data_IF_734972407276
#
_entry.id   IF_734972407276
#
_cell.length_a   1.000
_cell.length_b   1.000
_cell.length_c   1.000
_cell.angle_alpha   90.00
_cell.angle_beta   90.00
_cell.angle_gamma   90.00
#
_symmetry.space_group_name_H-M   'P 1'
#
loop_
_entity.id
_entity.type
_entity.pdbx_description
1 polymer ?
#
# COMPACT_ATOMS: atom_id res chain seq x y z
N UNK A 1 -10.47 -14.52 43.10
CA UNK A 1 -11.13 -13.31 42.36
C UNK A 1 -10.02 -12.22 41.80
N UNK A 2 -9.43 -12.18 41.00
CA UNK A 2 -8.68 -11.16 40.11
C UNK A 2 -8.59 -11.16 39.20
N UNK A 3 -9.45 -10.36 38.54
CA UNK A 3 -10.15 -9.97 36.79
C UNK A 3 -8.40 -9.67 36.48
N UNK A 4 -8.26 -10.19 35.00
CA UNK A 4 -7.45 -9.68 34.49
C UNK A 4 -7.67 -8.91 33.23
N UNK A 5 -6.52 -7.57 33.54
CA UNK A 5 -7.28 -6.72 32.59
C UNK A 5 -6.81 -7.00 31.57
N UNK A 6 -7.86 -6.71 30.33
CA UNK A 6 -7.55 -6.77 28.76
C UNK A 6 -6.09 -5.53 28.46
N UNK A 7 -4.98 -6.15 27.79
CA UNK A 7 -4.27 -4.99 27.80
C UNK A 7 -4.59 -4.70 25.84
N UNK A 8 -5.74 -3.48 25.77
CA UNK A 8 -6.09 -3.18 24.63
C UNK A 8 -5.64 -1.51 24.37
N UNK A 9 -4.40 -0.68 23.90
CA UNK A 9 -4.75 0.22 23.47
C UNK A 9 -3.25 0.16 22.39
N UNK A 10 -2.86 0.20 21.68
CA UNK A 10 -2.42 0.46 20.51
C UNK A 10 -3.24 1.58 19.99
N UNK A 11 -2.77 3.04 20.97
CA UNK A 11 -3.72 4.49 20.72
C UNK A 11 -2.50 5.01 20.08
N UNK A 12 -2.75 5.79 19.13
CA UNK A 12 -2.53 7.08 18.50
C UNK A 12 -1.26 7.06 17.36
N UNK A 13 -1.95 6.37 16.03
CA UNK A 13 -1.36 7.68 15.04
C UNK A 13 -2.42 7.53 13.67
N UNK A 14 -2.72 9.28 13.48
CA UNK A 14 -3.45 9.94 12.56
C UNK A 14 -2.94 10.91 12.42
N UNK A 15 -1.71 11.59 13.15
CA UNK A 15 -1.30 12.76 12.99
C UNK A 15 -0.03 12.80 12.62
N UNK A 16 1.11 12.03 12.29
CA UNK A 16 2.26 11.77 11.93
C UNK A 16 2.78 11.63 10.43
N UNK A 17 2.12 11.21 9.39
CA UNK A 17 2.57 11.54 8.45
C UNK A 17 2.77 12.90 7.77
N UNK A 18 1.90 13.41 8.21
CA UNK A 18 2.66 14.79 7.13
C UNK A 18 3.88 15.14 8.08
N UNK A 19 3.90 14.96 9.79
CA UNK A 19 5.47 15.29 10.01
C UNK A 19 6.77 14.19 9.70
N UNK A 20 6.01 12.73 9.55
CA UNK A 20 7.20 11.56 8.88
C UNK A 20 8.06 12.01 7.45
N UNK A 21 7.18 13.01 7.40
CA UNK A 21 7.91 13.30 5.73
C UNK A 21 8.23 14.78 5.30
N UNK A 22 9.83 15.24 6.28
CA UNK A 22 9.78 16.80 5.95
C UNK A 22 10.13 17.14 4.77
N UNK A 23 10.29 18.22 4.10
CA UNK A 23 10.36 18.70 2.69
C UNK A 23 11.50 18.45 2.65
N UNK A 24 12.47 17.85 3.40
CA UNK A 24 14.09 17.97 3.40
C UNK A 24 14.66 16.37 2.94
N UNK A 25 13.69 15.70 3.89
CA UNK A 25 13.27 13.86 3.09
C UNK A 25 12.87 13.87 1.71
N UNK A 26 11.63 14.97 1.38
CA UNK A 26 10.89 14.34 0.24
C UNK A 26 11.95 14.82 -0.75
N UNK A 27 12.84 16.44 -0.30
CA UNK A 27 13.65 16.64 -1.67
C UNK A 27 15.19 15.82 -1.90
N UNK A 28 15.31 14.63 -0.53
CA UNK A 28 16.21 13.84 -0.68
C UNK A 28 15.60 11.96 -1.71
N UNK A 29 14.80 11.73 -0.79
CA UNK A 29 13.73 10.76 -1.68
C UNK A 29 14.05 10.82 -3.73
N UNK A 30 13.50 12.27 -3.12
CA UNK A 30 13.05 12.47 -4.95
C UNK A 30 14.36 12.57 -5.81
N UNK A 31 15.71 12.65 -5.45
CA UNK A 31 17.01 12.03 -5.97
C UNK A 31 17.33 10.75 -5.72
N UNK A 32 16.49 9.63 -5.43
CA UNK A 32 16.48 8.06 -4.97
C UNK A 32 16.55 7.26 -6.16
N UNK A 33 17.08 6.34 -6.05
CA UNK A 33 16.84 5.04 -6.92
C UNK A 33 15.47 4.62 -6.41
N UNK A 34 14.70 3.76 -6.91
CA UNK A 34 13.36 3.23 -6.65
C UNK A 34 13.21 2.18 -5.64
N UNK A 35 14.93 1.36 -5.25
CA UNK A 35 14.93 0.64 -4.44
C UNK A 35 15.47 1.14 -3.34
N UNK A 36 15.77 2.59 -3.19
CA UNK A 36 16.16 3.18 -1.80
C UNK A 36 14.97 3.89 -1.20
N UNK A 37 14.48 4.24 -2.53
CA UNK A 37 12.46 4.80 -2.02
C UNK A 37 11.75 3.51 -1.12
N UNK A 38 11.99 2.46 -1.74
CA UNK A 38 11.21 1.36 -0.96
C UNK A 38 11.59 1.53 0.29
N UNK A 39 13.16 1.10 0.58
CA UNK A 39 13.96 0.85 2.09
C UNK A 39 13.22 1.90 2.82
N UNK A 40 13.50 3.28 2.16
CA UNK A 40 13.11 4.36 2.80
C UNK A 40 11.77 4.21 3.87
N UNK A 41 10.67 4.40 2.27
CA UNK A 41 9.70 4.23 3.01
C UNK A 41 8.62 3.15 4.03
N UNK A 42 9.60 2.01 3.75
CA UNK A 42 9.66 0.75 4.80
C UNK A 42 9.83 1.46 6.29
N UNK A 43 10.98 1.84 6.47
CA UNK A 43 11.68 2.07 7.64
C UNK A 43 10.43 3.28 8.20
N UNK A 44 10.15 4.32 7.39
CA UNK A 44 9.24 5.22 8.14
C UNK A 44 7.86 4.66 8.19
N UNK A 45 7.18 3.59 7.65
CA UNK A 45 5.86 3.32 7.63
C UNK A 45 6.14 1.93 9.29
N UNK A 46 7.13 1.51 9.12
CA UNK A 46 6.80 0.86 10.61
C UNK A 46 7.08 -1.23 9.63
N UNK A 47 6.73 -1.36 8.30
CA UNK A 47 6.57 -2.45 7.91
C UNK A 47 7.80 -3.92 8.10
N UNK A 48 8.09 -4.47 8.75
CA UNK A 48 8.79 -5.14 9.13
C UNK A 48 8.43 -6.46 8.64
N UNK A 49 7.29 -6.92 8.22
CA UNK A 49 7.03 -8.06 7.55
C UNK A 49 6.68 -8.05 6.23
N UNK A 50 6.59 -7.13 5.45
CA UNK A 50 6.06 -6.87 4.40
C UNK A 50 6.33 -8.16 3.06
N UNK A 51 7.21 -9.19 3.36
CA UNK A 51 7.88 -10.19 2.65
C UNK A 51 6.74 -11.56 2.97
N UNK A 52 5.63 -11.50 4.32
CA UNK A 52 5.08 -12.58 4.69
C UNK A 52 3.56 -12.02 4.83
N UNK A 53 3.40 -10.90 5.04
CA UNK A 53 2.39 -10.32 5.31
C UNK A 53 1.97 -8.76 3.85
N UNK A 54 1.06 -9.71 3.34
CA UNK A 54 0.14 -9.40 2.17
C UNK A 54 -0.59 -7.98 2.30
N UNK A 55 -1.07 -7.80 3.43
CA UNK A 55 -1.11 -6.03 3.87
C UNK A 55 -0.10 -4.92 4.01
N UNK A 56 0.97 -5.58 4.85
CA UNK A 56 1.92 -4.47 4.90
C UNK A 56 2.65 -4.67 3.54
N UNK A 57 2.48 -5.96 2.52
CA UNK A 57 3.32 -5.42 1.24
C UNK A 57 2.39 -4.51 0.71
N UNK A 58 0.96 -4.69 0.20
CA UNK A 58 0.33 -3.92 -0.79
C UNK A 58 -0.11 -2.20 -0.21
N UNK A 59 0.15 -1.99 1.35
CA UNK A 59 0.74 -0.73 1.53
C UNK A 59 1.79 -0.30 1.28
N UNK A 60 2.85 -0.86 1.45
CA UNK A 60 4.13 -0.60 1.12
C UNK A 60 4.44 -0.27 -0.67
N UNK A 61 3.83 -0.91 -1.09
CA UNK A 61 3.43 -0.72 -2.95
C UNK A 61 3.15 0.30 -3.12
N UNK A 62 1.42 0.65 -2.39
CA UNK A 62 0.69 2.15 -2.61
C UNK A 62 1.58 2.88 -2.20
N UNK A 63 2.32 3.28 -1.56
CA UNK A 63 2.98 4.66 -1.33
C UNK A 63 3.94 4.72 -1.86
N UNK A 64 5.10 3.50 -2.37
CA UNK A 64 6.32 4.18 -3.35
C UNK A 64 5.25 3.99 -4.62
N UNK A 65 4.40 3.75 -4.76
CA UNK A 65 3.97 3.54 -6.50
C UNK A 65 3.19 5.43 -6.16
N UNK A 66 2.83 5.95 -4.72
CA UNK A 66 2.36 7.53 -5.07
C UNK A 66 3.13 8.25 -4.72
N UNK A 67 3.92 7.79 -4.30
CA UNK A 67 5.92 8.93 -4.06
C UNK A 67 6.40 9.16 -5.30
N UNK A 68 6.82 7.80 -6.38
CA UNK A 68 7.03 7.66 -7.69
C UNK A 68 6.01 8.54 -9.04
N UNK A 69 4.93 8.40 -8.54
CA UNK A 69 4.15 9.22 -9.58
C UNK A 69 4.52 10.38 -9.36
N UNK A 70 4.14 11.14 -8.43
CA UNK A 70 4.27 12.42 -7.67
C UNK A 70 5.66 13.11 -8.19
N UNK A 71 6.97 12.28 -8.15
CA UNK A 71 8.25 12.33 -8.82
C UNK A 71 7.95 12.34 -10.28
N UNK A 72 7.58 11.47 -10.71
CA UNK A 72 7.18 11.66 -12.29
C UNK A 72 6.35 13.00 -12.71
N UNK A 73 5.06 12.93 -12.14
CA UNK A 73 4.89 14.30 -12.45
C UNK A 73 5.46 15.82 -12.47
N UNK A 74 6.31 15.59 -11.89
CA UNK A 74 7.43 16.66 -11.82
C UNK A 74 6.96 17.60 -10.54
N UNK A 75 6.38 16.97 -9.23
CA UNK A 75 5.62 17.77 -8.52
C UNK A 75 6.84 17.85 -7.65
N UNK A 76 6.55 19.66 -7.21
CA UNK A 76 7.84 19.72 -6.08
C UNK A 76 7.15 19.23 -4.86
N UNK A 77 8.61 19.14 -4.11
CA UNK A 77 8.43 18.61 -2.63
C UNK A 77 7.06 19.22 -1.67
N UNK A 78 6.98 19.99 -1.76
CA UNK A 78 5.67 20.60 -0.79
C UNK A 78 4.22 19.49 -1.98
N UNK A 79 4.36 19.59 -2.99
CA UNK A 79 3.34 18.85 -3.43
C UNK A 79 3.16 17.49 -3.00
N UNK A 80 4.56 16.89 -3.57
CA UNK A 80 4.76 15.60 -3.39
C UNK A 80 4.04 15.01 -1.63
N UNK A 81 4.60 16.10 -0.43
CA UNK A 81 4.33 15.99 1.01
C UNK A 81 2.53 15.88 0.64
N UNK A 82 1.83 16.39 0.10
CA UNK A 82 0.64 16.91 0.06
C UNK A 82 0.10 15.77 -0.80
N UNK A 83 0.76 15.31 -1.83
CA UNK A 83 -0.03 13.89 -2.24
C UNK A 83 0.19 12.57 -1.67
N UNK A 84 1.42 12.42 -0.90
CA UNK A 84 1.39 12.10 0.86
C UNK A 84 0.72 11.48 2.06
N UNK A 85 0.55 12.77 2.26
CA UNK A 85 -0.90 12.83 3.00
C UNK A 85 -2.55 12.48 2.63
N UNK A 86 -2.40 13.22 1.24
CA UNK A 86 -3.58 13.08 0.76
C UNK A 86 -3.98 11.46 0.87
N UNK A 87 -2.96 10.59 -0.01
CA UNK A 87 -2.83 8.89 0.19
C UNK A 87 -3.25 7.92 1.53
N UNK A 88 -2.36 8.86 2.46
CA UNK A 88 -2.41 8.09 3.79
C UNK A 88 -3.68 8.32 4.67
N UNK A 89 -4.59 9.76 4.01
CA UNK A 89 -5.82 9.96 4.88
C UNK A 89 -6.69 9.32 4.01
N UNK A 90 -6.56 8.71 2.56
CA UNK A 90 -7.67 7.56 2.15
C UNK A 90 -7.86 6.23 2.67
N UNK A 91 -6.60 5.89 2.68
CA UNK A 91 -6.62 4.87 3.53
C UNK A 91 -7.14 4.73 4.90
N UNK A 92 -6.37 5.89 5.91
CA UNK A 92 -7.61 6.23 6.75
C UNK A 92 -8.68 6.15 6.66
N UNK A 93 -9.34 6.75 6.05
CA UNK A 93 -10.41 7.12 5.76
C UNK A 93 -11.18 5.39 5.48
N UNK A 94 -10.94 4.43 4.91
CA UNK A 94 -11.11 2.75 4.73
C UNK A 94 -11.25 2.46 6.12
N UNK A 95 -9.77 2.58 6.52
CA UNK A 95 -8.86 1.32 7.72
C UNK A 95 -10.06 1.52 8.78
N UNK A 96 -9.64 3.40 9.26
CA UNK A 96 -10.57 3.16 10.87
C UNK A 96 -11.89 3.97 10.69
N UNK A 97 -12.34 4.70 9.41
CA UNK A 97 -13.52 5.13 9.74
C UNK A 97 -14.78 4.66 9.23
N UNK A 98 -14.39 3.50 8.41
CA UNK A 98 -15.27 2.57 7.22
C UNK A 98 -15.87 3.43 6.19
N UNK A 99 -15.33 3.68 6.10
CA UNK A 99 -15.77 5.21 4.88
C UNK A 99 -16.72 4.09 3.75
N UNK A 100 -17.64 4.89 3.13
CA UNK A 100 -18.10 4.06 1.92
C UNK A 100 -17.43 4.98 0.51
N UNK A 101 -17.05 4.19 -0.69
CA UNK A 101 -16.60 4.99 -1.94
C UNK A 101 -17.22 6.28 -1.76
N UNK A 102 -18.12 6.49 -1.80
CA UNK A 102 -18.84 7.59 -2.35
C UNK A 102 -18.84 8.89 -1.26
N UNK A 103 -18.43 8.66 0.22
CA UNK A 103 -18.43 9.35 0.87
C UNK A 103 -16.57 9.92 1.22
N UNK A 104 -15.60 9.15 0.99
CA UNK A 104 -14.11 9.17 0.58
C UNK A 104 -14.11 9.93 -0.20
N UNK A 105 -14.85 9.87 -1.52
CA UNK A 105 -14.54 10.49 -2.87
C UNK A 105 -15.27 11.88 -2.71
N UNK A 106 -16.40 12.06 -1.60
CA UNK A 106 -16.57 13.70 -1.13
C UNK A 106 -16.01 14.28 -0.26
N UNK A 107 -14.61 13.69 0.82
CA UNK A 107 -13.75 14.05 1.16
C UNK A 107 -13.04 14.44 0.69
N UNK A 108 -11.96 13.87 0.08
CA UNK A 108 -11.06 13.62 -1.57
C UNK A 108 -11.80 15.61 -1.98
N UNK A 109 -12.84 15.20 -2.78
CA UNK A 109 -13.15 16.43 -3.76
C UNK A 109 -13.42 17.99 -3.02
N UNK A 110 -13.74 17.66 -1.51
CA UNK A 110 -13.49 19.11 -0.45
C UNK A 110 -11.78 19.06 -0.49
N UNK A 111 -11.41 17.94 -0.27
CA UNK A 111 -9.41 18.74 0.07
C UNK A 111 -9.04 18.87 -1.19
N UNK A 112 -9.07 18.82 -2.31
CA UNK A 112 -8.80 19.39 -3.42
C UNK A 112 -9.41 20.96 -3.91
N UNK A 113 -10.54 20.70 -3.60
CA UNK A 113 -10.99 21.86 -3.17
C UNK A 113 -10.50 23.43 -3.10
N UNK A 114 -10.29 23.43 -1.91
CA UNK A 114 -9.61 23.95 -0.99
C UNK A 114 -7.67 24.56 -1.41
N UNK A 115 -7.01 23.39 -1.90
CA UNK A 115 -5.67 23.80 -2.17
C UNK A 115 -6.09 24.25 -3.84
N UNK A 116 -6.62 23.87 -4.29
CA UNK A 116 -7.15 24.43 -5.72
C UNK A 116 -7.75 25.69 -6.33
N UNK A 117 -8.02 26.19 -5.07
CA UNK A 117 -8.28 27.71 -4.26
C UNK A 117 -7.15 28.71 -4.48
N UNK A 118 -7.10 29.97 -4.88
CA UNK A 118 -6.74 30.69 -4.41
C UNK A 118 -6.76 31.89 -3.24
N UNK A 119 -6.30 32.28 -2.18
CA UNK A 119 -7.13 33.23 -1.42
C UNK A 119 -7.36 34.47 -1.96
N UNK A 120 -8.87 34.86 -2.41
CA UNK A 120 -9.17 35.97 -3.06
C UNK A 120 -9.12 36.95 -1.64
N UNK A 121 -7.93 37.59 -1.49
CA UNK A 121 -7.78 38.88 -1.07
C UNK A 121 -6.73 39.33 -0.71
N UNK A 122 -5.54 39.83 -1.07
CA UNK A 122 -4.09 40.81 -0.85
C UNK A 122 -2.92 39.41 -0.09
N UNK A 123 -2.60 38.82 -0.91
CA UNK A 123 -1.13 38.82 -0.73
C UNK A 123 -1.11 37.36 -2.18
N UNK A 124 0.33 37.88 -2.39
CA UNK A 124 0.69 36.81 -3.50
C UNK A 124 0.94 35.07 -2.73
N UNK A 125 0.27 34.28 -3.07
CA UNK A 125 0.26 33.21 -2.67
C UNK A 125 -0.74 32.40 -3.72
N UNK A 126 0.09 31.65 -4.61
CA UNK A 126 -0.62 31.16 -6.12
C UNK A 126 -1.35 29.76 -4.82
N UNK A 127 -2.37 28.76 -5.71
CA UNK A 127 -2.88 27.73 -5.31
C UNK A 127 -1.87 26.52 -5.38
N UNK A 128 -1.83 25.91 -4.28
CA UNK A 128 -0.66 24.60 -3.91
C UNK A 128 -0.66 23.61 -5.30
N UNK A 129 -2.16 23.94 -6.13
CA UNK A 129 -1.92 22.29 -7.30
C UNK A 129 -2.62 23.52 -8.10
N UNK A 130 -2.46 23.54 -10.05
CA UNK A 130 -2.89 24.11 -10.76
C UNK A 130 -4.15 23.09 -11.00
N UNK A 131 -4.77 23.42 -12.19
CA UNK A 131 -6.11 22.56 -13.00
C UNK A 131 -5.64 21.25 -13.76
N UNK A 132 -4.02 21.41 -13.82
CA UNK A 132 -3.86 20.08 -14.72
C UNK A 132 -3.19 19.30 -13.68
N UNK A 133 -2.87 20.03 -12.61
CA UNK A 133 -1.94 19.21 -11.71
C UNK A 133 -3.11 18.19 -10.56
N UNK A 134 -3.99 19.31 -10.57
CA UNK A 134 -5.25 18.80 -9.78
C UNK A 134 -5.74 17.70 -10.09
N UNK A 135 -6.28 17.77 -12.06
CA UNK A 135 -7.04 16.58 -12.79
C UNK A 135 -5.86 15.16 -12.49
N UNK A 136 -4.79 15.71 -12.44
CA UNK A 136 -3.27 14.24 -13.16
C UNK A 136 -3.54 13.70 -11.40
N UNK A 137 -3.22 14.33 -10.39
CA UNK A 137 -3.74 13.38 -8.92
C UNK A 137 -5.15 12.47 -8.78
N UNK A 138 -6.08 13.71 -9.31
CA UNK A 138 -7.58 13.09 -9.57
C UNK A 138 -7.57 11.73 -10.19
N UNK A 139 -7.01 11.75 -11.51
CA UNK A 139 -6.55 10.47 -12.08
C UNK A 139 -5.69 9.17 -11.50
N UNK A 140 -4.58 9.82 -10.69
CA UNK A 140 -4.06 8.58 -10.30
C UNK A 140 -4.75 7.98 -9.32
N UNK A 141 -5.37 9.28 -8.58
CA UNK A 141 -6.40 8.31 -6.66
C UNK A 141 -7.01 7.72 -7.47
N UNK A 142 -8.12 7.89 -8.96
CA UNK A 142 -9.04 6.86 -9.25
C UNK A 142 -8.40 5.61 -9.69
N UNK A 143 -7.17 5.46 -10.37
CA UNK A 143 -7.03 4.55 -10.69
C UNK A 143 -6.32 3.38 -9.62
N UNK A 144 -5.62 4.19 -8.40
CA UNK A 144 -4.06 3.48 -8.16
C UNK A 144 -5.37 3.07 -6.48
N UNK A 145 -6.66 4.02 -6.17
CA UNK A 145 -7.54 3.75 -5.08
C UNK A 145 -9.18 3.83 -5.34
N UNK A 146 -9.71 4.39 -5.95
CA UNK A 146 -11.00 4.12 -5.88
C UNK A 146 -11.67 3.00 -6.65
N UNK A 147 -10.82 2.80 -7.93
CA UNK A 147 -11.25 1.65 -8.94
C UNK A 147 -11.38 0.33 -8.16
N UNK A 148 -10.04 0.33 -7.11
CA UNK A 148 -9.92 -1.14 -6.21
C UNK A 148 -10.32 -0.83 -4.51
N UNK A 149 -11.26 0.06 -4.51
CA UNK A 149 -11.79 0.06 -3.13
C UNK A 149 -12.25 -0.43 -2.34
N UNK A 150 -12.48 -1.79 -3.04
CA UNK A 150 -13.03 -2.98 -2.41
C UNK A 150 -12.22 -3.83 -2.14
N UNK A 151 -11.00 -3.81 -2.65
CA UNK A 151 -10.03 -4.62 -2.73
C UNK A 151 -9.34 -4.04 -1.32
N UNK A 152 -9.02 -2.92 -1.14
CA UNK A 152 -8.65 -1.51 -0.03
C UNK A 152 -9.28 -2.17 1.52
N UNK A 153 -11.01 -2.12 1.02
CA UNK A 153 -11.72 -2.84 2.76
C UNK A 153 -11.46 -3.99 2.93
N UNK A 154 -11.45 -4.82 1.95
CA UNK A 154 -11.22 -6.22 2.33
C UNK A 154 -9.74 -6.51 2.75
N UNK A 155 -8.69 -6.16 2.57
CA UNK A 155 -7.60 -5.80 2.83
C UNK A 155 -7.38 -5.34 4.40
N UNK A 156 -8.43 -4.42 4.88
CA UNK A 156 -8.37 -3.70 6.04
C UNK A 156 -9.02 -4.85 6.74
N UNK A 157 -10.55 -5.71 6.70
CA UNK A 157 -11.84 -6.59 7.33
C UNK A 157 -10.99 -7.63 7.52
N UNK A 158 -10.35 -7.73 8.83
CA UNK A 158 -9.63 -8.89 9.88
C UNK A 158 -9.90 -10.64 9.85
N UNK A 159 -11.23 -11.18 8.50
CA UNK A 159 -11.05 -12.33 8.83
C UNK A 159 -9.40 -13.55 7.89
N UNK A 160 -8.85 -13.17 7.09
CA UNK A 160 -8.22 -14.14 6.58
C UNK A 160 -6.84 -14.46 7.46
N UNK A 161 -5.95 -13.55 7.85
CA UNK A 161 -5.30 -13.96 9.23
C UNK A 161 -5.20 -15.28 9.98
N UNK A 162 -6.50 -15.05 10.79
CA UNK A 162 -6.90 -15.73 11.79
C UNK A 162 -7.54 -17.24 11.24
N UNK A 163 -8.17 -17.32 10.06
CA UNK A 163 -8.45 -18.57 9.32
C UNK A 163 -7.83 -19.34 9.28
N UNK A 164 -6.26 -18.83 8.54
CA UNK A 164 -5.74 -19.96 7.80
C UNK A 164 -4.16 -20.37 9.26
N UNK A 165 -4.44 -19.90 10.41
CA UNK A 165 -3.83 -20.07 11.27
C UNK A 165 -4.57 -21.85 12.23
N UNK A 166 -5.78 -21.29 12.30
CA UNK A 166 -6.52 -22.10 12.73
C UNK A 166 -7.24 -23.92 11.65
N UNK A 167 -6.84 -24.15 10.12
CA UNK A 167 -6.34 -24.89 9.39
C UNK A 167 -5.19 -25.71 9.77
N UNK A 168 -5.49 -27.05 10.34
CA UNK A 168 -4.83 -28.26 10.86
C UNK A 168 -3.99 -28.20 9.11
N UNK A 169 -2.59 -28.05 8.88
CA UNK A 169 -2.22 -28.53 7.70
C UNK A 169 -2.06 -30.22 7.94
N UNK A 170 -2.68 -30.46 7.11
CA UNK A 170 -2.77 -32.17 7.55
C UNK A 170 -1.79 -32.17 5.61
N UNK A 171 -0.54 -31.99 5.83
CA UNK A 171 -0.19 -32.90 4.26
C UNK A 171 -0.11 -34.26 4.58
N UNK A 172 -0.82 -34.58 3.87
CA UNK A 172 -1.06 -36.28 3.48
C UNK A 172 0.21 -36.51 2.72
N UNK A 173 1.23 -37.21 3.54
CA UNK A 173 2.63 -37.64 2.96
C UNK A 173 2.01 -39.38 2.53
N UNK A 174 1.71 -39.32 0.92
CA UNK A 174 1.81 -40.17 0.61
C UNK A 174 3.08 -41.44 0.75
N UNK A 175 2.78 -42.22 1.47
CA UNK A 175 3.90 -43.32 1.91
C UNK A 175 3.96 -43.97 0.38
N UNK A 176 5.02 -44.06 -0.53
CA UNK A 176 5.02 -45.23 -1.68
C UNK A 176 5.27 -46.21 -0.97
N UNK A 177 4.26 -47.55 -0.45
CA UNK A 177 3.84 -48.80 -0.28
C UNK A 177 4.63 -49.54 -1.15
N UNK A 178 5.15 -49.01 -2.32
CA UNK A 178 5.89 -49.62 -3.17
C UNK A 178 6.50 -48.89 -3.68
N UNK A 179 8.09 -49.07 -3.71
CA UNK A 179 9.37 -48.32 -4.46
C UNK A 179 9.22 -48.97 -5.98
N UNK A 180 8.69 -47.67 -6.67
CA UNK A 180 8.37 -47.61 -7.81
C UNK A 180 9.73 -48.68 -8.74
N UNK A 181 9.15 -49.73 -9.15
CA UNK A 181 10.27 -50.26 -9.63
C UNK A 181 11.17 -49.80 -10.78
N UNK A 182 12.18 -49.23 -10.91
CA UNK A 182 12.67 -48.31 -12.34
C UNK A 182 12.01 -48.94 -13.68
N UNK A 183 11.41 -48.11 -14.30
CA UNK A 183 10.85 -47.89 -15.40
C UNK A 183 11.58 -48.78 -16.53
N UNK A 184 12.10 -50.58 -16.39
CA UNK A 184 12.41 -50.76 -17.35
C UNK A 184 11.98 -50.89 -18.75
N UNK A 185 11.58 -50.05 -19.52
CA UNK A 185 11.67 -49.01 -20.24
C UNK A 185 12.76 -48.60 -21.26
N UNK A 186 13.41 -49.32 -21.16
CA UNK A 186 15.18 -49.37 -22.21
C UNK A 186 14.18 -49.42 -23.47
N UNK A 187 14.66 -49.05 -24.25
CA UNK A 187 14.46 -49.74 -25.82
C UNK A 187 15.58 -50.89 -26.02
N UNK A 188 15.75 -51.83 -26.26
CA UNK A 188 16.64 -52.83 -26.48
C UNK A 188 17.57 -52.15 -27.43
N UNK A 189 19.05 -52.02 -26.74
CA UNK A 189 20.00 -51.90 -27.81
C UNK A 189 20.32 -52.22 -29.18
N UNK A 190 19.65 -53.46 -29.41
CA UNK A 190 19.82 -54.47 -30.69
C UNK A 190 18.93 -54.00 -31.60
N UNK A 191 17.82 -52.80 -31.32
CA UNK A 191 17.30 -52.11 -32.50
C UNK A 191 18.44 -51.09 -33.37
N UNK A 192 19.49 -50.79 -32.90
CA UNK A 192 20.27 -49.58 -33.34
C UNK A 192 21.65 -50.09 -33.96
N UNK A 193 21.47 -51.70 -34.72
CA UNK A 193 22.13 -52.22 -35.35
C UNK A 193 21.69 -53.31 -36.67
N UNK A 194 20.77 -52.36 -37.75
CA UNK A 194 20.68 -53.44 -39.00
C UNK A 194 20.70 -52.50 -39.91
#
# INVERSE_FOLDING_TARGET
>A
MTAGEPRGAEKEQPKELLSLLPPELIQELQQSSAERLQAELKEILGFTNHQICMKEAVLLDYYVCGFWWAKEANFTPTQASFTMAVLHKLLDNIREKQMSLVDNLVDFSKVLSVVCQSPTSDESTSSLLDSKEAAALTCFIRNSLFQKYRLYQHLFTKPREELLTGMEKTIEVFHCQDPLAPLEQGIPTHLYFQ
#
